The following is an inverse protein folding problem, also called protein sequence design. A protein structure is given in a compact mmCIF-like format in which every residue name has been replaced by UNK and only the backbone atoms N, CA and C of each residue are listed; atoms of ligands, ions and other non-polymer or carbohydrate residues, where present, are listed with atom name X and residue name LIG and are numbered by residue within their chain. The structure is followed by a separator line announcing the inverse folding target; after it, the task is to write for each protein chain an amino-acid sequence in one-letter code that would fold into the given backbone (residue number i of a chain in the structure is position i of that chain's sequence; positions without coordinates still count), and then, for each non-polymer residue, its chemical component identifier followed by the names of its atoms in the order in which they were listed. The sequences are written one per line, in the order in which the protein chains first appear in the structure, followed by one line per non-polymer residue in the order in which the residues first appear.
data_IF_350046422385
#
_entry.id   IF_350046422385
#
_cell.length_a   1.000
_cell.length_b   1.000
_cell.length_c   1.000
_cell.angle_alpha   90.00
_cell.angle_beta   90.00
_cell.angle_gamma   90.00
#
_symmetry.space_group_name_H-M   'P 1'
#
loop_
_entity.id
_entity.type
_entity.pdbx_description
1 polymer ?
#
# COMPACT_ATOMS: atom_id res chain seq x y z
N UNK A 1 -17.35 23.86 7.03
CA UNK A 1 -15.65 24.04 5.95
C UNK A 1 -16.53 23.85 4.78
N UNK A 2 -16.27 24.38 3.75
CA UNK A 2 -16.25 23.62 2.24
C UNK A 2 -15.85 22.75 1.93
N UNK A 3 -14.59 21.93 2.58
CA UNK A 3 -13.83 21.26 2.44
C UNK A 3 -14.25 19.50 3.55
N UNK A 4 -15.16 19.75 4.79
CA UNK A 4 -15.44 18.97 5.05
C UNK A 4 -16.20 17.47 4.66
N UNK A 5 -16.44 17.51 3.21
CA UNK A 5 -16.50 16.39 2.70
C UNK A 5 -15.57 15.32 2.43
N UNK A 6 -14.15 16.40 2.47
CA UNK A 6 -12.63 15.71 1.85
C UNK A 6 -11.97 14.95 3.27
N UNK A 7 -12.16 15.48 4.09
CA UNK A 7 -11.84 15.00 5.66
C UNK A 7 -12.05 13.34 5.65
N UNK A 8 -10.69 12.67 6.26
CA UNK A 8 -10.81 11.01 6.27
C UNK A 8 -11.89 10.25 6.78
N UNK A 9 -12.94 11.20 8.17
CA UNK A 9 -14.02 10.80 8.52
C UNK A 9 -15.14 11.52 8.05
N UNK A 10 -15.14 11.86 6.95
CA UNK A 10 -16.41 12.44 6.51
C UNK A 10 -17.86 11.44 6.59
N UNK A 11 -18.60 12.08 6.92
CA UNK A 11 -20.04 11.97 7.22
C UNK A 11 -21.31 12.49 6.43
N UNK A 12 -20.80 13.23 5.14
CA UNK A 12 -21.37 13.73 4.18
C UNK A 12 -21.86 13.13 3.45
N UNK A 13 -23.58 12.53 3.21
CA UNK A 13 -24.15 11.57 2.29
C UNK A 13 -23.63 11.80 0.98
N UNK A 14 -23.16 10.62 0.53
CA UNK A 14 -21.93 10.23 -0.57
C UNK A 14 -20.36 10.58 -0.78
N UNK A 15 -20.25 10.47 0.46
CA UNK A 15 -18.48 11.17 0.61
C UNK A 15 -18.14 10.41 2.37
N UNK A 16 -19.08 9.52 2.66
CA UNK A 16 -18.03 8.54 4.07
C UNK A 16 -17.19 8.37 3.32
N UNK A 17 -16.18 8.86 4.34
CA UNK A 17 -14.90 8.27 4.70
C UNK A 17 -13.89 8.87 3.60
N UNK A 18 -15.02 10.07 3.09
CA UNK A 18 -14.34 11.37 2.07
C UNK A 18 -12.99 10.98 1.45
N UNK A 19 -11.89 11.59 1.22
CA UNK A 19 -10.84 11.63 0.14
C UNK A 19 -10.03 10.02 0.31
N UNK A 20 -9.93 9.59 1.37
CA UNK A 20 -9.19 7.87 1.30
C UNK A 20 -10.47 6.98 1.11
N UNK A 21 -11.82 6.84 1.51
CA UNK A 21 -12.75 6.22 1.04
C UNK A 21 -13.16 6.20 -0.63
N UNK A 22 -13.09 7.36 -1.19
CA UNK A 22 -13.80 7.82 -2.49
C UNK A 22 -12.55 7.75 -3.35
N UNK A 23 -11.66 8.55 -3.18
CA UNK A 23 -10.63 8.21 -4.24
C UNK A 23 -9.34 7.01 -3.71
N UNK A 24 -8.76 7.09 -3.04
CA UNK A 24 -8.07 5.55 -2.69
C UNK A 24 -8.68 4.02 -2.92
N UNK A 25 -9.52 4.14 -2.12
CA UNK A 25 -10.64 3.14 -1.91
C UNK A 25 -10.62 3.01 -0.59
N UNK A 26 -10.01 3.32 0.78
CA UNK A 26 -10.13 3.21 1.86
C UNK A 26 -9.56 4.49 3.12
N UNK A 27 -10.41 4.35 4.10
CA UNK A 27 -9.76 5.25 4.90
C UNK A 27 -9.04 4.86 6.18
N UNK A 28 -8.61 5.68 6.80
CA UNK A 28 -8.37 4.90 8.18
C UNK A 28 -9.17 4.36 9.05
N UNK A 29 -9.06 2.76 9.72
CA UNK A 29 -10.26 2.16 9.83
C UNK A 29 -9.49 2.26 11.53
N UNK A 30 -8.58 1.17 11.38
CA UNK A 30 -7.80 1.05 12.90
C UNK A 30 -6.45 -0.10 12.38
N UNK A 31 -5.52 -0.57 13.51
CA UNK A 31 -4.47 -1.45 13.74
C UNK A 31 -5.18 -2.54 13.47
N UNK A 32 -4.48 -3.35 12.81
CA UNK A 32 -5.07 -4.79 12.98
C UNK A 32 -4.04 -5.86 13.59
N UNK A 33 -2.49 -5.27 13.54
CA UNK A 33 -1.69 -5.86 13.95
C UNK A 33 -1.09 -4.87 15.48
N UNK A 34 -0.55 -5.34 16.56
CA UNK A 34 -0.26 -4.63 17.79
C UNK A 34 0.58 -3.76 17.56
N UNK A 35 0.46 -1.97 17.25
CA UNK A 35 1.50 -0.82 17.19
C UNK A 35 2.54 -1.17 17.65
N UNK A 36 3.74 -1.12 17.56
CA UNK A 36 4.79 -1.16 17.77
C UNK A 36 5.32 -2.16 18.64
N UNK A 37 4.74 -3.45 18.54
CA UNK A 37 5.64 -5.18 18.76
C UNK A 37 4.82 -5.71 17.42
N UNK A 38 4.76 -5.79 16.60
CA UNK A 38 4.37 -6.59 15.16
C UNK A 38 4.54 -6.02 14.11
N UNK A 39 5.53 -6.69 13.38
CA UNK A 39 5.77 -5.73 11.92
C UNK A 39 4.54 -6.72 10.61
N UNK A 40 4.78 -6.58 9.63
CA UNK A 40 4.03 -6.86 8.53
C UNK A 40 5.35 -7.78 7.18
N UNK A 41 5.03 -9.09 7.22
CA UNK A 41 5.47 -9.68 5.62
C UNK A 41 3.90 -9.43 4.96
N UNK A 42 4.79 -8.92 3.62
CA UNK A 42 3.79 -8.52 2.23
C UNK A 42 4.01 -10.09 1.74
N UNK A 43 3.08 -10.41 1.50
CA UNK A 43 2.18 -11.99 0.50
C UNK A 43 2.37 -11.05 -1.13
N UNK A 44 2.65 -11.23 -2.26
CA UNK A 44 2.68 -10.69 -2.99
C UNK A 44 1.33 -11.23 -3.87
N UNK A 45 0.83 -10.77 -5.06
CA UNK A 45 -0.53 -11.57 -5.69
C UNK A 45 0.45 -12.28 -7.00
N UNK A 46 -0.18 -13.23 -6.91
CA UNK A 46 0.41 -14.58 -7.71
C UNK A 46 0.28 -14.19 -9.47
N UNK A 47 -1.04 -13.58 -8.85
CA UNK A 47 -2.21 -13.60 -10.49
C UNK A 47 -1.87 -12.51 -11.43
N UNK A 48 -1.11 -11.27 -10.30
CA UNK A 48 -0.85 -10.21 -11.18
C UNK A 48 0.47 -9.68 -11.19
N UNK A 49 1.51 -10.82 -10.49
CA UNK A 49 3.00 -11.02 -10.52
C UNK A 49 2.91 -11.88 -11.77
N UNK A 50 2.31 -13.01 -11.95
CA UNK A 50 2.51 -14.04 -13.18
C UNK A 50 1.60 -13.12 -14.55
N UNK A 51 0.59 -12.35 -14.58
CA UNK A 51 0.70 -11.35 -15.63
C UNK A 51 1.61 -10.29 -15.79
N UNK A 52 2.88 -10.44 -14.85
CA UNK A 52 3.46 -9.32 -15.23
C UNK A 52 3.26 -7.77 -14.80
N UNK A 53 2.51 -7.34 -13.70
CA UNK A 53 1.92 -6.41 -13.19
C UNK A 53 3.25 -5.38 -13.19
N UNK A 54 3.54 -4.43 -13.70
CA UNK A 54 4.74 -3.49 -13.82
C UNK A 54 5.10 -2.87 -12.46
N UNK A 55 4.12 -2.78 -11.49
CA UNK A 55 4.41 -2.46 -10.15
C UNK A 55 5.25 -3.32 -9.43
N UNK A 56 5.02 -4.52 -10.00
CA UNK A 56 5.55 -5.94 -9.04
C UNK A 56 6.75 -6.59 -9.73
N UNK A 57 7.62 -5.63 -11.18
CA UNK A 57 8.67 -6.29 -11.31
C UNK A 57 9.88 -5.94 -10.37
N UNK A 58 10.61 -6.87 -9.98
CA UNK A 58 11.67 -7.38 -9.40
C UNK A 58 11.42 -6.59 -7.69
N UNK A 59 10.09 -7.10 -7.57
CA UNK A 59 9.48 -6.77 -6.22
C UNK A 59 8.95 -8.50 -5.41
N UNK A 60 9.99 -8.73 -4.51
CA UNK A 60 9.87 -10.37 -4.04
C UNK A 60 9.96 -10.55 -2.81
N UNK A 61 10.72 -9.95 -1.78
CA UNK A 61 10.88 -9.68 -0.47
C UNK A 61 10.20 -8.09 0.46
N UNK A 62 9.23 -8.41 0.60
CA UNK A 62 8.92 -7.15 1.71
C UNK A 62 8.35 -7.59 3.08
N UNK A 63 9.34 -7.79 3.67
CA UNK A 63 9.32 -7.81 5.18
C UNK A 63 9.49 -6.15 5.63
N UNK A 64 8.63 -5.32 6.71
CA UNK A 64 8.24 -4.17 7.04
C UNK A 64 8.17 -4.43 8.79
N UNK A 65 8.99 -3.21 9.63
CA UNK A 65 8.46 -2.81 11.12
C UNK A 65 7.23 -2.30 11.10
N UNK A 66 6.49 -2.16 10.17
CA UNK A 66 4.96 -1.65 10.90
C UNK A 66 4.17 -2.73 10.76
N UNK A 67 3.16 -2.23 11.79
CA UNK A 67 2.11 -3.19 12.38
C UNK A 67 0.84 -3.15 11.01
N UNK A 68 0.08 -4.16 10.61
CA UNK A 68 -0.88 -4.21 9.69
C UNK A 68 -1.64 -3.23 10.24
N UNK A 69 -2.35 -2.45 9.06
CA UNK A 69 -3.61 -1.91 9.17
C UNK A 69 -5.31 -2.23 8.91
N UNK A 70 -5.61 -2.23 9.58
CA UNK A 70 -7.33 -2.79 9.11
C UNK A 70 -7.83 -2.11 7.93
N UNK A 71 -8.19 -2.84 6.81
CA UNK A 71 -9.48 -2.61 5.70
C UNK A 71 -10.25 -3.32 5.61
N UNK A 72 -11.05 -2.29 5.92
CA UNK A 72 -13.05 -3.20 5.76
C UNK A 72 -13.64 -2.48 4.88
N UNK A 73 -13.59 -1.67 3.82
CA UNK A 73 -14.55 -0.69 3.26
C UNK A 73 -13.73 -0.89 1.46
N UNK A 74 -12.77 -2.01 1.48
CA UNK A 74 -11.92 -1.58 -0.34
C UNK A 74 -13.17 -2.27 -0.88
N UNK A 75 -13.17 -1.13 -2.52
CA UNK A 75 -14.20 -1.70 -3.65
C UNK A 75 -13.51 -2.37 -4.10
N UNK A 76 -14.53 -3.67 -4.26
CA UNK A 76 -14.39 -4.63 -5.41
C UNK A 76 -13.43 -4.54 -6.64
N UNK A 77 -13.62 -2.95 -7.00
CA UNK A 77 -12.88 -2.37 -8.38
C UNK A 77 -11.49 -1.88 -7.70
N UNK A 78 -11.03 -2.06 -6.75
CA UNK A 78 -9.63 -2.09 -6.15
C UNK A 78 -8.75 -3.16 -6.61
N UNK A 79 -7.68 -3.45 -7.20
CA UNK A 79 -6.89 -4.57 -7.26
C UNK A 79 -5.73 -4.32 -6.29
N UNK A 80 -5.93 -5.62 -6.05
CA UNK A 80 -4.92 -5.97 -4.54
C UNK A 80 -3.22 -6.44 -4.64
N UNK A 81 -2.65 -5.72 -4.84
CA UNK A 81 -1.50 -6.23 -5.36
C UNK A 81 -0.50 -7.09 -4.09
N UNK A 82 -0.76 -6.89 -3.33
CA UNK A 82 0.06 -7.39 -1.78
C UNK A 82 -1.19 -7.13 -0.71
N UNK A 83 -1.02 -8.56 -0.35
CA UNK A 83 -1.73 -8.49 0.96
C UNK A 83 -0.74 -8.65 2.60
N UNK A 84 -0.82 -8.24 3.60
CA UNK A 84 -0.05 -8.13 5.34
C UNK A 84 -0.88 -9.43 5.70
N UNK A 85 0.47 -9.92 6.12
CA UNK A 85 0.52 -11.02 7.15
C UNK A 85 0.97 -10.48 8.48
N UNK A 86 0.36 -10.58 9.41
CA UNK A 86 1.33 -9.78 10.65
C UNK A 86 2.28 -10.73 11.27
N UNK A 87 3.17 -10.28 11.44
CA UNK A 87 4.43 -11.13 12.49
C UNK A 87 4.32 -11.17 13.91
N UNK A 88 4.92 -11.83 14.61
CA UNK A 88 4.62 -11.64 15.88
C UNK A 88 6.18 -11.09 16.72
N UNK A 89 6.82 -9.92 16.06
CA UNK A 89 7.82 -9.22 16.34
C UNK A 89 8.41 -8.37 15.06
N UNK A 90 8.85 -7.32 15.54
CA UNK A 90 9.45 -6.27 14.64
C UNK A 90 10.70 -6.48 14.39
N UNK A 91 11.05 -7.95 13.90
CA UNK A 91 11.94 -8.36 13.27
C UNK A 91 11.68 -9.51 11.95
N UNK A 92 12.39 -9.74 10.78
CA UNK A 92 12.13 -10.40 9.79
C UNK A 92 12.01 -11.83 10.13
N UNK A 93 12.61 -12.18 11.06
CA UNK A 93 12.84 -13.79 11.52
C UNK A 93 11.30 -13.90 12.52
N UNK A 94 10.90 -12.99 12.71
CA UNK A 94 9.80 -13.05 13.58
C UNK A 94 8.55 -14.57 13.03
N UNK A 95 8.15 -14.85 13.84
CA UNK A 95 7.02 -16.16 13.52
C UNK A 95 5.83 -15.55 12.70
N UNK A 96 4.93 -16.33 11.43
CA UNK A 96 4.06 -15.58 11.19
C UNK A 96 2.63 -15.52 12.11
N UNK A 97 1.93 -14.88 12.23
CA UNK A 97 0.48 -14.90 13.06
C UNK A 97 -0.64 -15.51 12.30
N UNK A 98 -0.76 -16.70 12.31
CA UNK A 98 -1.82 -16.93 11.57
C UNK A 98 -3.06 -17.51 12.02
N UNK A 99 -3.85 -16.85 13.33
CA UNK A 99 -4.87 -16.93 13.90
C UNK A 99 -5.19 -15.46 13.73
N UNK A 100 -4.16 -14.32 12.94
CA UNK A 100 -4.67 -13.17 12.00
C UNK A 100 -5.17 -13.60 10.80
N UNK A 101 -5.96 -12.56 10.42
CA UNK A 101 -6.30 -12.50 9.05
C UNK A 101 -5.09 -11.75 8.26
N UNK A 102 -5.30 -12.37 6.96
CA UNK A 102 -4.50 -11.04 6.16
C UNK A 102 -4.87 -10.03 5.95
N UNK A 103 -5.09 -8.57 5.20
CA UNK A 103 -5.34 -7.68 5.55
C UNK A 103 -4.61 -7.08 3.74
N UNK A 104 -5.40 -6.27 2.97
CA UNK A 104 -4.59 -5.66 1.84
C UNK A 104 -4.06 -4.58 2.24
N UNK A 105 -2.91 -4.64 2.13
CA UNK A 105 -2.04 -3.47 1.87
C UNK A 105 -1.15 -2.65 0.77
N UNK A 106 -1.64 -3.23 -0.69
CA UNK A 106 -1.32 -2.22 -1.22
C UNK A 106 -2.14 -2.76 -2.78
N UNK A 107 -2.82 -1.79 -3.36
CA UNK A 107 -3.63 -1.64 -4.21
C UNK A 107 -3.30 -0.86 -5.66
N UNK A 108 -4.41 -1.13 -6.21
CA UNK A 108 -4.72 -0.03 -7.58
C UNK A 108 -5.67 -0.23 -7.61
N UNK A 109 -6.41 1.64 -8.21
CA UNK A 109 -8.20 1.79 -8.40
C UNK A 109 -8.16 2.57 -9.19
N UNK A 110 -9.02 2.69 -10.12
CA UNK A 110 -8.97 4.29 -11.02
C UNK A 110 -10.10 5.02 -10.17
N UNK A 111 -10.16 6.01 -10.31
CA UNK A 111 -11.43 7.04 -9.78
C UNK A 111 -11.45 7.95 -10.74
N UNK A 112 -12.80 8.30 -10.79
CA UNK A 112 -12.98 9.73 -11.24
C UNK A 112 -14.47 10.54 -10.54
N UNK A 113 -14.08 11.91 -10.61
CA UNK A 113 -14.96 13.00 -9.88
C UNK A 113 -15.74 13.51 -10.88
N UNK A 114 -17.06 13.95 -10.36
CA UNK A 114 -18.24 14.16 -11.25
C UNK A 114 -17.61 15.46 -11.88
N UNK A 115 -17.31 15.21 -13.45
CA UNK A 115 -17.31 16.35 -14.22
C UNK A 115 -15.60 16.38 -14.68
N UNK A 116 -14.84 15.34 -13.95
CA UNK A 116 -13.39 15.35 -13.80
C UNK A 116 -12.71 14.22 -15.29
N UNK A 117 -11.61 14.00 -15.30
CA UNK A 117 -10.72 12.96 -15.75
C UNK A 117 -10.94 12.35 -14.97
N UNK A 118 -10.44 10.56 -15.52
CA UNK A 118 -10.39 9.68 -14.85
C UNK A 118 -9.22 9.54 -14.87
N UNK A 119 -8.97 9.06 -13.21
CA UNK A 119 -7.15 9.35 -12.75
C UNK A 119 -7.08 7.75 -11.94
N UNK A 120 -6.01 7.12 -12.17
CA UNK A 120 -5.92 5.98 -11.31
C UNK A 120 -4.64 6.57 -10.16
N UNK A 121 -4.90 5.63 -8.65
CA UNK A 121 -4.45 5.39 -7.59
C UNK A 121 -3.70 4.32 -6.96
N UNK A 122 -2.52 4.48 -6.39
CA UNK A 122 -1.88 3.33 -5.64
C UNK A 122 -1.65 3.51 -4.35
N UNK A 123 -2.93 2.69 -3.66
CA UNK A 123 -2.87 2.96 -1.90
C UNK A 123 -2.05 1.77 -1.16
N UNK A 124 -1.40 2.47 -0.08
CA UNK A 124 -0.61 1.21 0.47
C UNK A 124 -0.98 1.93 2.44
N UNK A 125 -1.01 1.24 2.80
CA UNK A 125 -1.11 0.90 4.09
C UNK A 125 0.83 0.57 5.06
N UNK A 126 1.48 0.80 4.03
CA UNK A 126 2.37 0.72 4.25
C UNK A 126 3.69 2.40 4.41
N UNK A 127 4.51 2.44 4.61
CA UNK A 127 5.35 3.68 4.30
C UNK A 127 5.79 4.24 5.34
N UNK A 128 5.98 3.44 6.79
CA UNK A 128 6.67 4.47 7.70
C UNK A 128 8.22 4.71 7.03
N UNK A 129 8.73 5.65 7.85
CA UNK A 129 10.42 5.87 7.42
C UNK A 129 11.14 4.68 7.06
N UNK A 130 11.10 3.92 8.52
CA UNK A 130 11.80 2.89 8.66
C UNK A 130 11.64 1.60 7.44
N UNK A 131 10.14 1.62 7.06
CA UNK A 131 9.96 0.59 6.30
C UNK A 131 10.86 0.72 4.57
N UNK A 132 11.12 2.14 4.52
CA UNK A 132 12.30 2.48 3.21
C UNK A 132 13.29 2.01 3.17
N UNK A 133 13.66 1.45 4.79
CA UNK A 133 15.25 0.34 4.22
C UNK A 133 15.31 -0.78 3.84
N UNK A 134 13.97 -1.40 3.87
CA UNK A 134 13.77 -2.35 2.96
C UNK A 134 13.64 -1.87 1.33
N UNK A 135 14.46 -2.61 0.30
CA UNK A 135 15.03 -2.41 -0.64
C UNK A 135 13.07 -2.79 -1.66
N UNK A 136 12.74 -3.74 -1.40
CA UNK A 136 11.89 -3.97 -2.20
C UNK A 136 10.74 -2.71 -1.93
N UNK A 137 10.67 -2.36 -0.71
CA UNK A 137 9.22 -1.53 -0.60
C UNK A 137 10.01 -0.38 -1.05
N UNK A 138 11.17 0.31 -1.20
CA UNK A 138 11.80 1.51 -1.89
C UNK A 138 11.07 0.89 -3.75
N UNK A 139 11.30 0.02 -4.18
CA UNK A 139 11.34 -0.36 -5.14
C UNK A 139 9.61 -0.77 -5.78
N UNK A 140 8.66 -1.27 -4.88
CA UNK A 140 7.45 -0.73 -5.14
C UNK A 140 6.99 0.11 -5.62
N UNK A 141 7.48 1.69 -4.49
CA UNK A 141 7.02 2.87 -4.48
C UNK A 141 7.56 3.36 -5.76
N UNK A 142 8.84 2.87 -6.13
CA UNK A 142 9.26 4.06 -7.62
C UNK A 142 8.65 3.19 -8.78
N UNK A 143 8.11 1.72 -8.68
CA UNK A 143 7.87 1.23 -9.93
C UNK A 143 5.89 2.09 -9.60
N UNK A 144 5.87 2.00 -8.71
CA UNK A 144 4.08 2.81 -8.40
C UNK A 144 4.49 4.02 -9.29
N UNK A 145 5.23 5.16 -8.93
CA UNK A 145 5.30 6.22 -9.33
C UNK A 145 5.23 6.56 -10.93
N UNK A 146 6.36 5.27 -11.64
CA UNK A 146 6.34 5.42 -12.62
C UNK A 146 5.06 4.58 -13.48
N UNK A 147 4.84 3.75 -12.99
CA UNK A 147 3.11 3.36 -13.41
C UNK A 147 1.70 4.90 -13.58
N UNK A 148 1.90 5.11 -12.28
CA UNK A 148 1.21 6.55 -11.83
C UNK A 148 1.69 7.28 -13.43
N UNK A 149 2.40 7.53 -13.38
CA UNK A 149 2.69 8.62 -14.70
C UNK A 149 2.37 7.99 -16.21
N UNK A 150 2.44 6.81 -16.47
CA UNK A 150 2.02 6.36 -17.67
C UNK A 150 3.18 5.56 -18.32
N UNK A 151 4.46 5.20 -17.58
CA UNK A 151 5.75 5.03 -18.03
C UNK A 151 6.27 3.65 -17.81
N UNK A 152 5.06 2.42 -17.75
CA UNK A 152 5.71 1.47 -17.64
C UNK A 152 6.64 0.82 -18.49
N UNK A 153 6.83 0.68 -19.33
CA UNK A 153 8.50 0.57 -20.13
C UNK A 153 9.74 0.81 -19.36
N UNK A 154 9.73 2.48 -18.81
CA UNK A 154 10.88 2.37 -17.39
C UNK A 154 11.14 1.41 -16.72
N UNK A 155 9.66 0.22 -16.08
CA UNK A 155 9.81 -0.41 -14.96
C UNK A 155 10.66 -1.97 -15.76
N UNK A 156 11.79 -1.79 -15.36
CA UNK A 156 12.45 -3.27 -15.04
C UNK A 156 12.63 -3.84 -13.55
N UNK A 157 13.06 -5.04 -13.79
CA UNK A 157 13.13 -6.22 -12.44
C UNK A 157 14.59 -4.90 -11.63
N UNK A 158 15.65 -4.88 -12.16
CA UNK A 158 16.45 -4.01 -12.11
C UNK A 158 16.95 -2.52 -11.83
N UNK A 159 15.47 -1.53 -11.98
CA UNK A 159 15.68 -0.53 -11.61
C UNK A 159 15.95 0.24 -10.56
N UNK A 160 17.05 1.31 -10.67
CA UNK A 160 17.85 1.79 -9.46
C UNK A 160 16.80 2.21 -8.12
N UNK A 161 16.79 1.42 -6.93
CA UNK A 161 16.16 2.20 -5.55
C UNK A 161 17.46 2.45 -4.72
N UNK A 162 18.37 2.91 -5.12
CA UNK A 162 19.64 3.07 -4.32
C UNK A 162 19.20 4.66 -3.57
N UNK A 163 19.46 4.47 -2.20
CA UNK A 163 19.60 5.24 -1.69
C UNK A 163 20.19 6.37 -2.32
N UNK A 164 19.66 7.75 -2.20
CA UNK A 164 21.09 9.00 -2.11
C UNK A 164 21.44 9.69 -1.36
N UNK A 165 22.41 9.42 -0.67
CA UNK A 165 23.23 9.64 0.47
C UNK A 165 22.66 8.80 1.23
N UNK A 166 22.62 9.16 2.72
CA UNK A 166 22.20 8.38 3.94
C UNK A 166 20.66 8.55 4.61
N UNK A 167 20.63 7.57 4.76
CA UNK A 167 19.38 7.59 5.56
C UNK A 167 19.21 6.45 6.75
N UNK A 168 19.06 7.44 7.73
CA UNK A 168 19.40 6.63 9.08
C UNK A 168 17.99 6.78 9.69
N UNK A 169 16.68 6.34 9.08
CA UNK A 169 15.13 6.75 10.09
C UNK A 169 14.96 6.36 11.21
N UNK A 170 14.57 6.68 12.38
CA UNK A 170 14.24 6.57 13.59
C UNK A 170 12.54 6.68 14.27
#
# INVERSE_FOLDING_TARGET
SPYAKWTWNSKVAGWEGGFGQQIVGETWVAHHGIHKSEGTRALIDGVDRDADHPILRGVDDIWVPTDVYSVKNLPSAANVLLYGQSTAGMTPEAPLMWDKSIMPITWTKDYSLNGGKTGKVLGSTLGSSIDFQVEDMRRLIVNASFWLLDMPEVITPELSVEIVGNYEPT
#
